data_IF_228974096185
#
_entry.id   IF_228974096185
#
_cell.length_a   1.000
_cell.length_b   1.000
_cell.length_c   1.000
_cell.angle_alpha   90.00
_cell.angle_beta   90.00
_cell.angle_gamma   90.00
#
_symmetry.space_group_name_H-M   'P 1'
#
loop_
_entity.id
_entity.type
_entity.pdbx_description
1 polymer ?
#
# COMPACT_ATOMS: atom_id res chain seq x y z
N UNK A 1 9.33 1.51 0.21
CA UNK A 1 8.69 2.58 0.33
C UNK A 1 7.74 2.93 1.68
N UNK A 2 6.51 2.61 1.35
CA UNK A 2 5.37 2.30 2.33
C UNK A 2 5.50 2.30 3.63
N UNK A 3 6.34 1.32 3.64
CA UNK A 3 6.79 1.41 5.52
C UNK A 3 7.84 2.67 5.73
N UNK A 4 8.72 3.14 5.49
CA UNK A 4 9.43 4.65 4.83
C UNK A 4 8.48 5.58 5.47
N UNK A 5 7.31 5.91 4.62
CA UNK A 5 6.69 6.46 4.49
C UNK A 5 5.34 6.52 5.76
N UNK A 6 5.93 5.30 7.01
CA UNK A 6 4.62 5.09 7.67
C UNK A 6 3.71 4.75 7.57
N UNK A 7 3.25 3.90 6.32
CA UNK A 7 2.02 3.61 5.82
C UNK A 7 1.89 2.17 6.08
N UNK A 8 1.06 1.99 6.39
CA UNK A 8 0.47 0.25 6.11
C UNK A 8 0.22 -0.30 5.63
N UNK A 9 -0.60 0.46 4.02
CA UNK A 9 -0.83 0.49 2.86
C UNK A 9 -0.79 1.62 1.87
N UNK A 10 0.07 0.96 0.53
CA UNK A 10 -0.10 2.33 -0.14
C UNK A 10 0.04 1.71 -1.39
N UNK A 11 -0.61 2.15 -2.30
CA UNK A 11 0.00 2.37 -4.00
C UNK A 11 1.65 2.81 -4.20
N UNK A 12 2.22 1.79 -4.92
CA UNK A 12 3.98 2.23 -5.11
C UNK A 12 4.42 2.43 -6.48
N UNK A 13 4.11 3.39 -7.04
CA UNK A 13 4.85 3.56 -8.83
C UNK A 13 5.95 3.63 -8.78
N UNK A 14 6.44 2.61 -9.71
CA UNK A 14 7.80 2.62 -9.66
C UNK A 14 8.34 2.81 -10.67
N UNK A 15 9.71 3.45 -11.61
CA UNK A 15 10.17 3.39 -13.10
C UNK A 15 11.23 2.32 -12.87
N UNK A 16 11.19 1.86 -14.22
CA UNK A 16 12.84 1.02 -14.39
C UNK A 16 13.59 2.08 -14.95
N UNK A 17 14.44 2.02 -14.39
CA UNK A 17 15.72 2.78 -15.09
C UNK A 17 16.92 1.94 -15.23
N UNK A 18 18.16 2.49 -15.84
CA UNK A 18 19.23 1.88 -16.03
C UNK A 18 19.95 1.17 -14.30
N UNK A 19 19.68 1.89 -13.92
CA UNK A 19 20.37 1.25 -12.06
C UNK A 19 19.40 0.99 -11.48
N UNK A 20 18.35 0.38 -11.51
CA UNK A 20 17.06 -0.99 -11.29
C UNK A 20 16.18 0.35 -10.94
N UNK A 21 14.92 -0.60 -10.36
CA UNK A 21 13.46 0.60 -9.78
C UNK A 21 14.27 1.80 -9.39
N UNK A 22 13.07 2.39 -9.27
CA UNK A 22 13.40 3.72 -8.97
C UNK A 22 11.80 3.99 -8.00
N UNK A 23 11.43 4.54 -7.17
CA UNK A 23 10.22 4.87 -6.61
C UNK A 23 10.14 6.06 -7.04
N UNK A 24 8.51 6.53 -7.87
CA UNK A 24 8.03 7.76 -8.44
C UNK A 24 6.87 7.99 -7.02
N UNK A 25 5.61 7.63 -6.85
CA UNK A 25 4.72 8.14 -6.58
C UNK A 25 4.42 7.19 -5.27
N UNK A 26 4.07 7.46 -4.03
CA UNK A 26 3.58 6.73 -3.15
C UNK A 26 2.14 7.13 -2.87
N UNK A 27 1.06 6.26 -2.88
CA UNK A 27 -0.57 7.13 -2.87
C UNK A 27 -0.64 6.50 -1.51
N UNK A 28 -1.24 7.15 -0.36
CA UNK A 28 -1.78 6.52 1.17
C UNK A 28 -3.26 6.19 0.33
N UNK A 29 -3.90 6.30 -0.61
CA UNK A 29 -5.06 5.82 -0.86
C UNK A 29 -5.26 5.68 -2.58
N UNK A 30 -4.79 4.31 -2.67
CA UNK A 30 -4.61 3.79 -4.41
C UNK A 30 -5.67 3.01 -4.56
N UNK A 31 -6.10 3.18 -5.72
CA UNK A 31 -7.68 2.69 -6.50
C UNK A 31 -7.21 1.02 -6.70
N UNK A 32 -8.42 0.97 -6.24
CA UNK A 32 -8.39 -1.21 -6.48
C UNK A 32 -8.58 -1.80 -7.85
N UNK A 33 -9.56 -1.32 -8.34
CA UNK A 33 -10.64 -1.90 -9.42
C UNK A 33 -9.57 -2.11 -10.28
N UNK A 34 -9.17 -1.33 -11.00
CA UNK A 34 -7.93 -1.48 -12.33
C UNK A 34 -7.12 -2.58 -11.72
N UNK A 35 -6.16 -2.61 -10.55
CA UNK A 35 -5.17 -4.21 -10.18
C UNK A 35 -5.70 -5.45 -9.54
N UNK A 36 -6.81 -5.10 -9.54
CA UNK A 36 -7.94 -6.47 -9.09
C UNK A 36 -8.00 -6.85 -10.13
N UNK A 37 -8.62 -6.30 -11.63
CA UNK A 37 -9.16 -6.72 -12.80
C UNK A 37 -7.96 -7.24 -13.41
N UNK A 38 -6.70 -6.53 -13.23
CA UNK A 38 -5.48 -6.87 -14.10
C UNK A 38 -4.90 -8.21 -13.60
N UNK A 39 -4.79 -8.47 -11.96
CA UNK A 39 -3.98 -9.41 -11.61
C UNK A 39 -5.32 -10.72 -10.97
N UNK A 40 -6.07 -10.15 -10.94
CA UNK A 40 -7.44 -11.42 -10.59
C UNK A 40 -7.49 -11.58 -9.02
N UNK A 41 -6.61 -10.65 -8.30
CA UNK A 41 -6.32 -10.82 -7.10
C UNK A 41 -7.52 -9.74 -6.37
N UNK A 42 -8.27 -10.64 -5.15
CA UNK A 42 -8.76 -9.78 -4.16
C UNK A 42 -7.91 -9.06 -3.58
N UNK A 43 -7.52 -7.73 -4.09
CA UNK A 43 -6.94 -6.59 -3.18
C UNK A 43 -7.89 -6.18 -1.84
N UNK A 44 -8.79 -6.02 -2.01
CA UNK A 44 -9.98 -5.48 -0.81
C UNK A 44 -9.78 -6.22 0.23
N UNK A 45 -9.73 -7.80 -0.06
CA UNK A 45 -10.03 -8.78 0.82
C UNK A 45 -8.37 -9.09 1.65
N UNK A 46 -7.46 -8.89 0.88
CA UNK A 46 -6.35 -9.06 1.30
C UNK A 46 -6.05 -7.80 2.31
N UNK A 47 -6.60 -7.05 1.85
CA UNK A 47 -6.02 -5.41 2.67
C UNK A 47 -7.09 -5.74 4.26
N UNK A 48 -8.26 -6.07 4.20
CA UNK A 48 -8.67 -6.61 5.62
C UNK A 48 -7.78 -7.56 5.82
N UNK A 49 -7.86 -8.75 5.30
CA UNK A 49 -7.15 -9.83 6.44
C UNK A 49 -5.97 -9.03 6.98
N UNK A 50 -5.30 -8.99 6.05
CA UNK A 50 -4.21 -7.42 6.58
C UNK A 50 -4.33 -6.71 8.30
N UNK A 51 -5.78 -6.18 7.89
CA UNK A 51 -6.05 -5.44 8.74
C UNK A 51 -6.23 -6.01 10.49
N UNK A 52 -7.03 -7.37 10.08
CA UNK A 52 -7.79 -8.40 10.87
C UNK A 52 -6.60 -9.21 12.30
N UNK A 53 -5.01 -8.94 11.05
CA UNK A 53 -4.23 -9.56 11.94
C UNK A 53 -3.67 -8.72 12.44
N UNK A 54 -3.30 -7.41 12.57
CA UNK A 54 -2.29 -6.13 12.72
C UNK A 54 -3.15 -4.91 13.24
N UNK A 55 -4.59 -5.03 13.28
CA UNK A 55 -5.40 -4.09 14.10
C UNK A 55 -5.41 -4.32 15.41
N UNK A 56 -5.31 -3.71 16.39
CA UNK A 56 -5.52 -3.55 17.63
C UNK A 56 -6.44 -2.35 17.75
N UNK A 57 -7.91 -2.77 18.84
CA UNK A 57 -8.85 -1.54 18.82
C UNK A 57 -7.93 -0.71 19.42
N UNK A 58 -8.77 0.50 19.03
CA UNK A 58 -8.25 2.38 19.44
C UNK A 58 -6.77 2.45 19.01
N UNK A 59 -6.15 1.61 17.94
CA UNK A 59 -5.02 2.08 17.31
C UNK A 59 -4.97 2.63 15.74
N UNK A 60 -5.72 3.23 15.54
CA UNK A 60 -6.15 3.53 13.84
C UNK A 60 -4.80 4.86 13.53
N UNK A 61 -4.03 5.29 14.51
CA UNK A 61 -2.53 6.31 13.82
C UNK A 61 -2.16 5.61 12.82
N UNK A 62 -1.72 6.45 12.13
CA UNK A 62 -1.04 6.40 11.16
C UNK A 62 0.83 6.32 12.15
N UNK A 63 1.49 5.45 11.65
CA UNK A 63 3.01 5.41 12.11
C UNK A 63 3.77 6.63 11.52
N UNK A 64 3.37 7.33 10.78
CA UNK A 64 4.23 8.27 10.03
C UNK A 64 4.36 9.41 10.65
N UNK A 65 4.70 10.23 10.67
CA UNK A 65 4.59 12.13 10.77
C UNK A 65 4.36 12.54 9.53
N UNK A 66 3.07 12.58 9.19
CA UNK A 66 2.72 13.56 7.85
C UNK A 66 3.19 15.26 8.43
#
# INVERSE_FOLDING_TARGET
AAKVMGLRVAGVDLLRSNKGPVVMEVNSSPGLEGIETSTGKDVAGLIIEYLEKNASFGKTNTKGKG
#
